data_IF_484057501683
#
_entry.id   IF_484057501683
#
_cell.length_a   1.000
_cell.length_b   1.000
_cell.length_c   1.000
_cell.angle_alpha   90.00
_cell.angle_beta   90.00
_cell.angle_gamma   90.00
#
_symmetry.space_group_name_H-M   'P 1'
#
loop_
_entity.id
_entity.type
_entity.pdbx_description
1 polymer ?
#
# COMPACT_ATOMS: atom_id res chain seq x y z
N UNK A 1 -2.88 -15.90 -3.85
CA UNK A 1 -3.05 -15.21 -5.09
C UNK A 1 -3.72 -13.62 -5.07
N UNK A 2 -4.25 -13.55 -4.34
CA UNK A 2 -4.67 -11.73 -4.25
C UNK A 2 -3.76 -11.39 -3.79
N UNK A 3 -3.35 -11.86 -2.46
CA UNK A 3 -2.03 -10.96 -2.15
C UNK A 3 -0.79 -10.54 -3.10
N UNK A 4 -0.44 -11.18 -3.95
CA UNK A 4 0.54 -11.18 -5.21
C UNK A 4 -0.20 -10.08 -6.30
N UNK A 5 -1.54 -10.28 -6.76
CA UNK A 5 -2.43 -9.35 -7.46
C UNK A 5 -2.18 -7.87 -6.47
N UNK A 6 -2.53 -7.82 -5.04
CA UNK A 6 -2.20 -6.99 -4.39
C UNK A 6 -0.80 -5.93 -4.61
N UNK A 7 0.18 -7.05 -4.21
CA UNK A 7 1.39 -6.75 -4.13
C UNK A 7 1.84 -5.83 -5.81
N UNK A 8 1.33 -6.70 -6.60
CA UNK A 8 1.79 -6.46 -7.95
C UNK A 8 0.58 -4.82 -8.43
N UNK A 9 -0.19 -4.52 -7.93
CA UNK A 9 -0.73 -3.39 -8.16
C UNK A 9 -0.52 -2.58 -6.95
N UNK A 10 -0.54 -2.53 -6.24
CA UNK A 10 -0.01 -1.14 -4.79
C UNK A 10 1.63 -1.48 -4.80
N UNK A 11 2.12 -2.47 -5.41
CA UNK A 11 3.85 -2.00 -5.22
C UNK A 11 4.31 -3.29 -4.12
N UNK A 12 5.29 -3.76 -4.25
CA UNK A 12 5.97 -4.77 -2.60
C UNK A 12 5.86 -4.48 -1.86
N UNK A 13 6.51 -2.95 -1.90
CA UNK A 13 6.64 -2.52 -0.80
C UNK A 13 5.93 -1.96 0.59
N UNK A 14 4.48 -2.07 0.19
CA UNK A 14 3.34 -1.73 0.73
C UNK A 14 2.98 -3.04 1.63
N UNK A 15 3.77 -4.11 1.48
CA UNK A 15 3.54 -5.48 2.39
C UNK A 15 4.33 -4.83 3.47
N UNK A 16 5.83 -4.34 3.45
CA UNK A 16 6.24 -3.54 4.53
C UNK A 16 5.93 -2.10 5.02
N UNK A 17 4.31 -1.75 5.04
CA UNK A 17 4.45 -0.30 5.12
C UNK A 17 2.81 -0.88 5.79
N UNK A 18 2.26 -1.80 5.61
CA UNK A 18 0.81 -2.10 6.11
C UNK A 18 0.84 -2.96 7.34
N UNK A 19 0.41 -2.88 8.57
CA UNK A 19 0.21 -3.82 9.72
C UNK A 19 0.07 -5.07 9.32
N UNK A 20 0.64 -6.42 9.69
CA UNK A 20 -0.38 -7.52 8.93
C UNK A 20 -1.36 -7.64 10.12
N UNK A 21 -1.42 -7.07 11.27
CA UNK A 21 -2.40 -7.21 12.15
C UNK A 21 -3.70 -5.90 11.78
N UNK A 22 -4.06 -5.21 10.92
CA UNK A 22 -4.56 -4.78 10.01
C UNK A 22 -5.04 -5.06 8.83
N UNK A 23 -4.44 -5.60 8.13
CA UNK A 23 -5.20 -6.34 7.43
C UNK A 23 -5.01 -7.89 7.26
N UNK A 24 -6.10 -8.91 8.42
CA UNK A 24 -5.91 -9.82 8.23
C UNK A 24 -5.92 -10.96 6.79
N UNK A 25 -5.10 -11.89 6.65
CA UNK A 25 -5.48 -12.85 5.55
C UNK A 25 -7.04 -13.26 4.96
N UNK A 26 -7.71 -13.19 6.30
CA UNK A 26 -9.73 -13.57 5.85
C UNK A 26 -9.83 -12.13 5.15
N UNK A 27 -9.60 -11.08 5.35
CA UNK A 27 -10.39 -10.03 4.32
C UNK A 27 -9.69 -9.70 3.17
N UNK A 28 -8.35 -9.94 2.99
CA UNK A 28 -8.06 -10.02 1.03
C UNK A 28 -8.73 -11.49 0.89
N UNK A 29 -8.82 -12.62 1.46
CA UNK A 29 -8.54 -13.50 1.13
C UNK A 29 -10.23 -14.04 0.71
N UNK A 30 -10.99 -14.02 1.84
CA UNK A 30 -12.34 -13.91 2.01
C UNK A 30 -13.43 -13.19 1.58
N UNK A 31 -13.43 -11.95 2.36
CA UNK A 31 -14.65 -11.03 2.04
C UNK A 31 -15.02 -10.12 0.67
N UNK A 32 -14.11 -9.83 -0.32
CA UNK A 32 -14.54 -9.21 -1.59
C UNK A 32 -14.60 -10.31 -2.66
N UNK A 33 -15.45 -9.90 -3.28
CA UNK A 33 -16.12 -11.09 -4.61
C UNK A 33 -14.87 -10.42 -5.93
N UNK A 34 -14.46 -11.10 -7.02
CA UNK A 34 -13.33 -10.61 -7.65
C UNK A 34 -13.63 -9.67 -8.18
N UNK A 35 -14.93 -8.96 -8.55
CA UNK A 35 -14.96 -8.12 -9.18
C UNK A 35 -14.92 -6.62 -8.48
N UNK A 36 -14.98 -7.23 -6.74
CA UNK A 36 -15.36 -5.92 -5.82
C UNK A 36 -13.83 -5.86 -5.74
N UNK A 37 -12.81 -6.66 -5.92
CA UNK A 37 -11.63 -6.14 -5.36
C UNK A 37 -10.59 -5.67 -6.26
N UNK A 38 -11.15 -5.33 -7.68
CA UNK A 38 -10.62 -4.32 -8.34
C UNK A 38 -10.92 -3.33 -8.04
N UNK A 39 -12.13 -2.97 -8.06
CA UNK A 39 -12.48 -1.26 -7.19
C UNK A 39 -11.79 -1.28 -5.60
N UNK A 40 -12.00 -1.84 -4.84
CA UNK A 40 -11.49 -1.59 -3.44
C UNK A 40 -9.11 -1.74 -3.87
N UNK A 41 -8.56 -2.29 -4.64
CA UNK A 41 -7.71 -1.74 -5.29
C UNK A 41 -7.45 -0.15 -6.03
N UNK A 42 -8.25 0.40 -6.68
CA UNK A 42 -8.37 1.51 -6.71
C UNK A 42 -8.89 2.72 -5.94
N UNK A 43 -9.37 1.94 -4.80
CA UNK A 43 -9.49 2.86 -3.82
C UNK A 43 -8.36 2.95 -3.31
N UNK A 44 -7.60 2.10 -2.53
CA UNK A 44 -6.93 2.58 -1.70
C UNK A 44 -5.46 3.15 -2.69
N UNK A 45 -5.46 3.12 -3.98
CA UNK A 45 -4.48 3.87 -4.30
C UNK A 45 -5.11 5.86 -4.37
N UNK A 46 -6.33 5.79 -4.57
CA UNK A 46 -6.95 6.98 -4.18
C UNK A 46 -6.94 7.71 -2.92
N UNK A 47 -7.33 6.98 -2.00
CA UNK A 47 -7.31 7.70 -0.76
C UNK A 47 -5.53 7.63 0.04
N UNK A 48 -4.67 6.86 0.02
CA UNK A 48 -3.82 6.61 0.00
C UNK A 48 -2.41 7.08 -0.96
N UNK A 49 -2.48 7.94 -1.61
CA UNK A 49 -1.41 8.16 -2.86
C UNK A 49 -0.33 8.33 -2.53
N UNK A 50 -0.28 8.50 -1.03
CA UNK A 50 1.70 8.74 -0.87
C UNK A 50 2.20 7.32 -0.62
N UNK A 51 1.56 6.55 0.71
CA UNK A 51 1.49 5.19 0.39
C UNK A 51 1.57 4.66 -0.91
N UNK A 52 1.10 4.31 -1.60
CA UNK A 52 1.24 4.24 -3.23
C UNK A 52 2.25 4.56 -3.98
N UNK A 53 2.86 5.44 -4.04
CA UNK A 53 3.82 6.66 -4.38
C UNK A 53 4.56 6.01 -4.12
N UNK A 54 5.05 5.98 -2.13
CA UNK A 54 6.07 5.78 -1.94
C UNK A 54 6.79 4.16 -1.93
N UNK A 55 5.27 2.86 -2.19
CA UNK A 55 5.67 1.70 -2.61
C UNK A 55 6.61 1.35 -3.89
N UNK A 56 6.21 2.52 -4.72
CA UNK A 56 6.74 2.63 -6.23
C UNK A 56 7.86 2.86 -5.88
N UNK A 57 8.17 3.76 -5.26
CA UNK A 57 9.52 4.25 -5.52
C UNK A 57 10.55 3.79 -4.68
N UNK A 58 9.88 2.90 -3.88
CA UNK A 58 10.75 1.45 -2.65
C UNK A 58 10.97 0.63 -3.61
N UNK A 59 9.58 -0.47 -4.29
CA UNK A 59 10.22 -1.10 -5.28
C UNK A 59 11.05 -0.80 -6.71
N UNK A 60 11.28 0.56 -7.48
CA UNK A 60 12.04 0.67 -7.95
C UNK A 60 13.56 1.01 -7.82
N UNK A 61 13.47 1.18 -6.02
CA UNK A 61 14.23 1.75 -5.47
C UNK A 61 15.26 0.40 -4.86
N UNK A 62 14.65 -1.16 -4.63
CA UNK A 62 15.19 -1.97 -4.59
C UNK A 62 15.61 -2.57 -6.20
N UNK A 63 14.86 -2.29 -6.97
CA UNK A 63 15.15 -3.11 -8.64
C UNK A 63 14.98 -4.79 -8.12
N UNK A 64 16.06 -5.48 -9.60
CA UNK A 64 16.04 -6.58 -9.16
C UNK A 64 16.67 -7.14 -7.89
N UNK A 65 16.72 -6.41 -7.08
CA UNK A 65 17.07 -6.89 -6.08
C UNK A 65 16.28 -7.11 -4.41
N UNK A 66 15.01 -6.64 -4.78
CA UNK A 66 13.58 -7.13 -4.37
C UNK A 66 13.81 -8.57 -4.13
N UNK A 67 14.52 -9.69 -4.52
CA UNK A 67 14.76 -10.83 -4.18
C UNK A 67 15.92 -11.22 -3.94
N UNK A 68 16.90 -10.33 -3.92
CA UNK A 68 18.02 -10.46 -2.89
C UNK A 68 18.14 -10.72 -1.63
N UNK A 69 19.48 -11.09 -0.95
CA UNK A 69 19.15 -11.08 0.29
C UNK A 69 19.86 -9.96 1.17
N UNK A 70 20.62 -8.94 0.00
CA UNK A 70 21.43 -7.82 0.78
C UNK A 70 21.16 -7.05 -0.07
N UNK A 71 20.90 -5.72 0.37
CA UNK A 71 20.82 -4.37 -0.04
C UNK A 71 22.31 -3.70 -0.24
N UNK A 72 23.27 -4.55 0.26
CA UNK A 72 24.32 -3.33 0.59
C UNK A 72 25.51 -2.84 -0.75
N UNK A 73 25.53 -1.49 -0.29
CA UNK A 73 25.50 -1.01 -1.83
C UNK A 73 24.65 0.27 -2.40
N UNK A 74 23.48 0.01 -1.90
CA UNK A 74 22.14 0.93 -2.21
C UNK A 74 22.58 2.40 -1.61
N UNK A 75 22.20 3.67 -2.17
CA UNK A 75 22.31 4.28 -1.43
C UNK A 75 20.62 4.82 -0.94
N UNK A 76 20.45 5.53 0.45
CA UNK A 76 20.03 5.44 1.13
C UNK A 76 18.74 6.41 0.29
N UNK A 77 17.16 5.82 0.54
CA UNK A 77 16.29 6.21 0.02
C UNK A 77 15.59 7.17 0.98
N UNK A 78 15.28 8.56 0.03
CA UNK A 78 14.41 9.13 1.24
C UNK A 78 13.34 9.17 -0.04
N UNK A 79 12.44 9.04 1.39
CA UNK A 79 10.66 9.40 0.45
C UNK A 79 9.99 10.39 1.28
N UNK A 80 9.73 11.41 0.64
CA UNK A 80 8.88 12.53 0.99
C UNK A 80 7.37 12.54 0.74
N UNK A 81 6.81 12.44 1.92
CA UNK A 81 4.80 12.50 1.57
C UNK A 81 4.84 13.80 2.29
N UNK A 82 4.27 14.45 1.41
CA UNK A 82 3.49 15.93 1.44
C UNK A 82 2.04 15.10 1.98
N UNK A 83 2.10 14.97 3.25
CA UNK A 83 1.03 15.26 4.58
C UNK A 83 0.06 16.49 3.36
N UNK A 84 -0.63 15.38 2.74
CA UNK A 84 -2.07 16.00 2.75
C UNK A 84 -2.90 16.89 3.36
N UNK A 85 -3.02 18.00 3.71
CA UNK A 85 -3.72 19.05 5.01
C UNK A 85 -5.50 18.73 4.42
N UNK A 86 -5.61 17.35 4.92
CA UNK A 86 -6.76 17.23 4.83
C UNK A 86 -8.03 17.23 6.19
N UNK A 87 -8.12 18.12 7.24
CA UNK A 87 -8.97 17.85 8.13
C UNK A 87 -10.33 17.55 7.87
N UNK A 88 -10.47 15.92 8.02
CA UNK A 88 -12.11 16.24 7.91
C UNK A 88 -12.62 16.27 9.45
N UNK A 89 -13.19 17.36 9.52
CA UNK A 89 -14.19 17.88 10.42
C UNK A 89 -15.66 17.07 10.38
N UNK A 90 -15.75 16.04 11.04
CA UNK A 90 -17.12 15.03 11.46
C UNK A 90 -17.70 15.68 11.96
N UNK A 91 -19.04 16.26 11.23
CA UNK A 91 -19.95 17.06 11.60
C UNK A 91 -20.86 15.92 12.38
N UNK A 92 -21.12 15.60 14.19
CA UNK A 92 -22.07 14.84 14.76
C UNK A 92 -23.04 15.18 14.52
N UNK A 93 -24.14 14.33 13.67
CA UNK A 93 -25.33 14.65 13.50
C UNK A 93 -26.19 14.29 15.12
N UNK A 94 -26.77 15.46 15.75
CA UNK A 94 -27.46 15.37 17.21
C UNK A 94 -28.74 14.52 17.09
N UNK A 95 -28.64 13.07 17.69
CA UNK A 95 -29.83 12.13 17.90
C UNK A 95 -31.46 12.72 18.01
#
# INVERSE_FOLDING_TARGET
QRWYEFADSIGWGSLCLIPYDQVTDSWVEQKLLAGEWHIWLELIKKVNSDVYTASKAFDAWLGSESIASSIDGKRRLCIEAELSKTTYEVEGVPD
#
